data_IF_581957622889
#
_entry.id   IF_581957622889
#
_cell.length_a   1.000
_cell.length_b   1.000
_cell.length_c   1.000
_cell.angle_alpha   90.00
_cell.angle_beta   90.00
_cell.angle_gamma   90.00
#
_symmetry.space_group_name_H-M   'P 1'
#
loop_
_entity.id
_entity.type
_entity.pdbx_description
1 polymer ?
#
# COMPACT_ATOMS: atom_id res chain seq x y z
N UNK A 1 25.66 11.92 -13.37
CA UNK A 1 26.02 10.27 -13.56
C UNK A 1 25.27 9.30 -12.44
N UNK A 2 24.45 8.96 -12.61
CA UNK A 2 24.48 7.32 -11.45
C UNK A 2 25.51 6.92 -11.22
N UNK A 3 26.28 6.64 -10.45
CA UNK A 3 27.27 5.87 -10.15
C UNK A 3 26.67 4.65 -9.90
N UNK A 4 26.88 3.58 -10.93
CA UNK A 4 27.07 2.13 -10.21
C UNK A 4 27.43 1.42 -9.12
N UNK A 5 26.63 1.26 -8.32
CA UNK A 5 27.09 0.58 -6.67
C UNK A 5 28.13 -0.28 -7.22
N UNK A 6 29.05 -0.25 -5.64
CA UNK A 6 30.27 -1.19 -5.85
C UNK A 6 30.27 -2.61 -5.50
N UNK A 7 28.97 -2.85 -4.43
CA UNK A 7 28.42 -4.05 -4.05
C UNK A 7 27.15 -3.97 -4.16
N UNK A 8 26.56 -5.86 -3.38
CA UNK A 8 25.16 -6.05 -4.08
C UNK A 8 24.65 -5.54 -2.68
N UNK A 9 25.08 -4.90 -1.77
CA UNK A 9 24.11 -4.12 -0.30
C UNK A 9 24.25 -2.69 -1.09
N UNK A 10 24.60 -2.17 -1.42
CA UNK A 10 24.53 -0.53 -2.39
C UNK A 10 23.69 -0.97 -3.36
N UNK A 11 23.87 -1.51 -4.19
CA UNK A 11 22.88 -1.86 -4.95
C UNK A 11 21.54 -2.15 -5.06
N UNK A 12 20.86 -3.08 -3.98
CA UNK A 12 20.05 -3.64 -3.33
C UNK A 12 19.43 -2.28 -2.41
N UNK A 13 20.30 -1.64 -1.65
CA UNK A 13 19.60 -0.24 -1.42
C UNK A 13 19.36 0.90 -2.28
N UNK A 14 19.78 0.88 -3.62
CA UNK A 14 19.72 2.30 -4.34
C UNK A 14 18.34 1.36 -5.19
N UNK A 15 17.94 0.22 -5.15
CA UNK A 15 16.41 -0.63 -5.91
C UNK A 15 15.82 -0.17 -4.96
N UNK A 16 16.07 -0.37 -3.48
CA UNK A 16 14.77 -0.11 -2.55
C UNK A 16 14.49 1.36 -3.06
N UNK A 17 15.22 2.30 -2.67
CA UNK A 17 14.94 3.81 -2.62
C UNK A 17 14.32 3.72 -4.04
N UNK A 18 15.02 3.58 -5.27
CA UNK A 18 14.22 3.39 -6.73
C UNK A 18 12.61 3.56 -6.51
N UNK A 19 12.23 2.08 -5.46
CA UNK A 19 10.85 1.78 -5.54
C UNK A 19 10.31 3.01 -4.61
N UNK A 20 10.89 3.49 -3.45
CA UNK A 20 10.60 4.28 -2.61
C UNK A 20 9.90 5.67 -3.76
N UNK A 21 10.88 6.15 -4.47
CA UNK A 21 10.60 7.62 -5.00
C UNK A 21 9.50 7.40 -5.93
N UNK A 22 9.65 6.34 -6.81
CA UNK A 22 8.08 5.72 -7.62
C UNK A 22 7.11 6.03 -7.37
N UNK A 23 6.43 6.02 -6.20
CA UNK A 23 5.62 6.07 -5.29
C UNK A 23 5.43 6.98 -3.79
N UNK A 24 6.51 7.79 -4.47
CA UNK A 24 6.46 9.31 -2.98
C UNK A 24 5.07 9.68 -3.94
N UNK A 25 4.19 9.82 -2.88
CA UNK A 25 2.35 10.35 -2.40
C UNK A 25 2.86 11.85 -3.72
N UNK A 26 3.46 12.95 -2.91
CA UNK A 26 3.44 14.05 -3.72
C UNK A 26 3.84 14.07 -4.99
N UNK A 27 5.05 13.32 -5.14
CA UNK A 27 5.11 13.57 -6.46
C UNK A 27 4.50 12.75 -7.89
N UNK A 28 3.87 11.70 -7.27
CA UNK A 28 2.78 10.99 -8.17
C UNK A 28 1.65 11.35 -8.31
N UNK A 29 1.04 12.28 -7.40
CA UNK A 29 0.03 13.10 -7.45
C UNK A 29 0.30 14.39 -8.37
N UNK A 30 1.24 14.92 -7.95
CA UNK A 30 2.00 15.79 -9.03
C UNK A 30 1.75 15.83 -10.94
N UNK A 31 2.04 14.73 -10.77
CA UNK A 31 2.60 13.82 -12.48
C UNK A 31 1.14 13.65 -13.03
N UNK A 32 0.36 13.10 -12.07
CA UNK A 32 -0.97 12.67 -12.29
C UNK A 32 -2.10 14.32 -12.80
N UNK A 33 -1.81 15.21 -11.83
CA UNK A 33 -2.41 16.32 -11.89
C UNK A 33 -1.89 17.53 -13.03
N UNK A 34 -0.65 16.89 -13.67
CA UNK A 34 -0.11 18.02 -14.93
C UNK A 34 -0.35 17.31 -15.98
N UNK A 35 -1.34 16.32 -16.11
CA UNK A 35 -2.35 15.82 -17.21
C UNK A 35 -3.43 16.30 -17.11
N UNK A 36 -3.87 16.80 -16.28
CA UNK A 36 -4.90 17.54 -16.30
C UNK A 36 -5.18 18.53 -17.48
N UNK A 37 -5.90 18.25 -18.93
CA UNK A 37 -5.78 19.50 -19.69
C UNK A 37 -6.42 20.85 -19.34
N UNK A 38 -5.71 21.85 -19.91
CA UNK A 38 -5.77 23.03 -19.37
C UNK A 38 -6.86 23.55 -19.04
N UNK A 39 -8.08 23.53 -20.56
CA UNK A 39 -9.33 24.10 -20.32
C UNK A 39 -9.91 23.04 -19.13
N UNK A 40 -9.59 22.42 -18.58
CA UNK A 40 -10.67 21.92 -17.40
C UNK A 40 -9.62 22.60 -16.03
N UNK A 41 -8.58 23.33 -16.07
CA UNK A 41 -8.19 23.67 -14.93
C UNK A 41 -8.88 25.13 -14.37
N UNK A 42 -10.02 25.53 -14.79
CA UNK A 42 -10.52 26.50 -14.75
C UNK A 42 -11.68 26.10 -13.52
N UNK A 43 -12.12 25.32 -13.04
CA UNK A 43 -12.96 24.91 -11.99
C UNK A 43 -12.91 25.32 -10.79
N UNK A 44 -13.76 25.58 -10.16
CA UNK A 44 -13.81 25.53 -8.45
C UNK A 44 -13.76 24.14 -7.85
N UNK A 45 -12.43 24.46 -7.33
CA UNK A 45 -11.55 22.56 -6.73
C UNK A 45 -12.10 22.98 -5.30
N UNK A 46 -12.62 21.22 -4.62
CA UNK A 46 -12.30 21.15 -3.31
C UNK A 46 -11.17 19.68 -3.02
N UNK A 47 -10.79 20.20 -1.62
CA UNK A 47 -9.81 18.75 -1.41
C UNK A 47 -10.65 18.47 -0.50
N UNK A 48 -10.39 17.11 -0.84
CA UNK A 48 -10.37 16.17 0.33
C UNK A 48 -9.79 15.12 0.95
N UNK A 49 -8.37 15.12 1.45
CA UNK A 49 -7.85 13.91 1.33
C UNK A 49 -8.08 12.95 3.22
N UNK A 50 -8.20 11.69 2.41
CA UNK A 50 -8.18 10.52 3.89
C UNK A 50 -7.04 9.68 3.78
N UNK A 51 -6.21 9.67 4.71
CA UNK A 51 -5.00 8.23 4.83
C UNK A 51 -3.84 8.80 5.33
N UNK A 52 -3.38 7.82 5.94
CA UNK A 52 -1.78 7.84 6.22
C UNK A 52 -1.25 9.11 4.90
N UNK A 53 -1.07 9.16 3.75
CA UNK A 53 -0.74 9.79 2.76
C UNK A 53 -1.35 11.02 2.94
N UNK A 54 -2.57 11.40 3.14
CA UNK A 54 -3.48 12.20 3.18
C UNK A 54 -2.81 14.10 3.42
N UNK A 55 -1.84 14.30 3.96
CA UNK A 55 -1.19 15.17 4.25
C UNK A 55 -0.27 15.70 3.17
N UNK A 56 0.68 15.10 2.78
CA UNK A 56 1.51 15.06 1.82
C UNK A 56 0.86 14.98 0.34
N UNK A 57 -0.42 14.51 0.10
CA UNK A 57 -0.89 14.77 -0.75
C UNK A 57 -1.61 16.33 -1.14
N UNK A 58 -2.61 16.11 0.02
CA UNK A 58 -2.60 17.48 0.10
C UNK A 58 -1.70 18.95 -0.53
N UNK A 59 -0.53 18.60 0.37
CA UNK A 59 -0.04 19.85 0.41
C UNK A 59 0.82 20.27 -0.80
N UNK A 60 1.07 19.04 -2.24
CA UNK A 60 1.06 18.63 -3.07
C UNK A 60 -0.04 19.52 -3.98
N UNK A 61 -1.20 19.22 -3.59
CA UNK A 61 -2.52 19.61 -4.59
C UNK A 61 -2.78 20.91 -4.08
N UNK A 62 -2.25 21.37 -3.53
CA UNK A 62 -2.44 22.44 -2.86
C UNK A 62 -1.18 23.61 -3.58
N UNK A 63 -0.39 23.17 -3.58
CA UNK A 63 0.56 23.87 -4.45
C UNK A 63 0.65 24.37 -6.01
N UNK A 64 -0.03 22.49 -6.60
CA UNK A 64 -0.32 23.07 -8.01
C UNK A 64 -1.72 24.12 -8.25
N UNK A 65 -2.51 23.69 -7.26
CA UNK A 65 -3.35 25.03 -7.29
C UNK A 65 -2.88 26.47 -7.55
N UNK A 66 -1.77 26.58 -6.26
CA UNK A 66 -1.15 27.92 -6.75
C UNK A 66 -0.62 28.06 -7.92
N UNK A 67 0.68 27.34 -8.36
CA UNK A 67 1.15 27.32 -10.19
C UNK A 67 -0.20 27.64 -10.85
N UNK A 68 -1.20 27.15 -10.88
CA UNK A 68 -2.37 27.38 -11.70
C UNK A 68 -3.00 28.71 -11.97
N UNK A 69 -2.30 29.50 -10.26
CA UNK A 69 -3.23 30.67 -9.79
C UNK A 69 -4.41 30.75 -9.04
N UNK A 70 -4.80 29.68 -8.73
CA UNK A 70 -5.84 29.03 -8.28
C UNK A 70 -5.99 28.69 -6.93
N UNK A 71 -6.50 29.43 -6.00
CA UNK A 71 -7.31 29.24 -4.90
C UNK A 71 -8.08 27.83 -4.47
N UNK A 72 -8.34 26.94 -3.49
CA UNK A 72 -9.11 26.00 -2.97
C UNK A 72 -10.52 26.54 -2.55
N UNK A 73 -11.52 25.88 -3.29
CA UNK A 73 -12.73 26.15 -2.63
C UNK A 73 -12.88 26.05 -1.28
N UNK A 74 -12.21 25.13 -0.82
CA UNK A 74 -12.04 24.30 1.05
C UNK A 74 -11.82 23.20 0.87
N UNK A 75 -11.98 22.60 1.77
CA UNK A 75 -11.71 21.42 1.72
C UNK A 75 -11.44 20.56 3.46
N UNK A 76 -10.56 18.90 3.04
CA UNK A 76 -10.37 18.43 4.46
C UNK A 76 -9.78 17.69 4.71
N UNK A 77 -8.48 17.51 5.38
CA UNK A 77 -7.22 16.67 5.44
C UNK A 77 -7.51 15.29 6.76
N UNK A 78 -7.89 14.39 6.10
CA UNK A 78 -8.02 13.78 7.72
C UNK A 78 -6.93 12.58 7.67
N UNK A 79 -6.37 12.21 8.69
CA UNK A 79 -4.77 12.22 8.68
C UNK A 79 -4.52 11.24 10.26
N UNK A 80 -3.31 10.09 10.46
CA UNK A 80 -3.47 10.19 11.72
C UNK A 80 -2.99 10.66 13.29
N UNK A 81 -2.26 12.24 12.55
CA UNK A 81 -1.98 13.08 13.54
C UNK A 81 -2.84 14.05 12.76
N UNK A 82 -2.98 15.27 14.32
CA UNK A 82 -3.61 16.54 13.77
C UNK A 82 -1.86 17.68 13.21
N UNK A 83 -1.78 17.80 11.97
CA UNK A 83 -0.33 18.70 11.92
C UNK A 83 -1.06 20.43 11.62
N UNK A 84 -0.27 20.98 11.24
CA UNK A 84 -0.60 22.36 10.93
C UNK A 84 -1.56 22.41 9.34
N UNK A 85 -2.29 23.36 9.17
CA UNK A 85 -3.59 23.26 7.93
C UNK A 85 -2.67 23.74 6.72
N UNK A 86 -2.36 23.15 5.58
CA UNK A 86 -1.10 23.85 4.68
C UNK A 86 -2.15 24.78 3.69
N UNK A 87 -3.23 24.95 4.11
CA UNK A 87 -3.97 26.43 3.75
C UNK A 87 -5.28 26.77 4.50
N UNK A 88 -5.68 28.38 4.65
CA UNK A 88 -6.78 28.62 5.45
C UNK A 88 -8.02 27.99 4.90
N UNK A 89 -8.13 27.70 3.91
CA UNK A 89 -9.58 26.97 3.47
C UNK A 89 -9.81 25.82 3.53
N UNK A 90 -8.49 25.50 4.08
CA UNK A 90 -8.47 23.69 4.54
C UNK A 90 -8.91 23.31 5.67
N UNK A 91 -9.27 22.27 6.17
CA UNK A 91 -9.38 21.70 7.44
C UNK A 91 -8.31 20.75 7.99
N UNK A 92 -7.85 20.16 9.27
CA UNK A 92 -7.02 19.47 9.01
C UNK A 92 -7.34 18.63 10.43
N UNK A 93 -8.09 17.52 10.63
CA UNK A 93 -8.67 16.55 11.22
C UNK A 93 -7.97 15.41 11.84
N UNK A 94 -7.29 14.69 12.80
CA UNK A 94 -6.43 13.54 13.34
C UNK A 94 -8.28 12.39 13.25
N UNK A 95 -7.87 11.31 12.30
CA UNK A 95 -8.50 10.25 13.23
C UNK A 95 -8.02 8.99 13.86
N UNK A 96 -8.76 8.50 14.42
CA UNK A 96 -8.17 7.09 15.12
C UNK A 96 -7.52 6.01 14.10
N UNK A 97 -6.27 5.13 14.25
CA UNK A 97 -5.96 4.18 13.70
C UNK A 97 -5.07 3.49 14.51
N UNK A 98 -5.31 1.81 14.61
CA UNK A 98 -5.51 1.22 13.40
C UNK A 98 -6.81 1.10 14.05
N UNK A 99 -7.21 1.33 15.24
CA UNK A 99 -8.84 1.16 15.65
C UNK A 99 -9.50 2.32 15.48
N UNK A 100 -10.80 2.40 15.01
CA UNK A 100 -11.37 3.79 14.85
C UNK A 100 -11.97 4.19 16.37
N UNK A 101 -12.34 5.48 16.55
CA UNK A 101 -12.66 6.11 18.02
C UNK A 101 -13.09 7.10 17.56
N UNK A 102 -13.45 7.80 18.88
CA UNK A 102 -14.30 9.71 18.38
C UNK A 102 -13.70 10.65 17.37
N UNK A 103 -12.41 10.42 17.62
CA UNK A 103 -11.82 11.30 16.53
C UNK A 103 -12.35 11.10 15.16
N UNK A 104 -12.06 9.75 14.74
CA UNK A 104 -12.54 9.13 13.50
C UNK A 104 -14.46 9.58 12.97
N UNK A 105 -15.22 9.78 13.93
CA UNK A 105 -16.52 9.74 14.10
C UNK A 105 -16.29 11.58 13.55
N UNK A 106 -15.61 12.44 14.50
CA UNK A 106 -15.77 13.89 14.14
C UNK A 106 -15.19 14.00 12.78
N UNK A 107 -14.05 13.35 12.55
CA UNK A 107 -13.28 13.70 11.33
C UNK A 107 -14.56 12.87 10.19
N UNK A 108 -15.16 12.38 10.20
CA UNK A 108 -16.14 11.75 9.53
C UNK A 108 -17.59 13.10 9.39
N UNK A 109 -17.76 13.50 10.20
CA UNK A 109 -18.57 14.60 10.36
C UNK A 109 -18.00 15.73 9.33
N UNK A 110 -16.98 15.94 9.84
CA UNK A 110 -16.73 16.84 9.13
C UNK A 110 -16.32 16.87 7.76
N UNK A 111 -16.14 15.94 6.99
CA UNK A 111 -15.89 15.79 5.63
C UNK A 111 -17.76 15.42 5.17
N UNK A 112 -18.56 15.27 5.75
CA UNK A 112 -20.15 15.36 5.55
C UNK A 112 -20.20 17.08 5.10
N UNK A 113 -19.69 18.07 6.12
CA UNK A 113 -20.17 19.61 6.17
C UNK A 113 -19.04 20.24 4.88
N UNK A 114 -17.90 19.90 4.56
CA UNK A 114 -17.48 20.11 3.21
C UNK A 114 -18.15 19.17 2.11
N UNK A 115 -18.85 18.08 1.82
CA UNK A 115 -19.63 17.85 1.47
C UNK A 115 -20.55 18.41 1.10
N UNK A 116 -21.68 18.75 1.45
CA UNK A 116 -22.31 19.63 1.69
C UNK A 116 -22.48 20.85 1.18
N UNK A 117 -21.05 21.54 1.03
CA UNK A 117 -20.90 22.63 0.20
C UNK A 117 -20.34 22.93 -1.14
N UNK A 118 -20.02 21.54 -1.78
CA UNK A 118 -20.09 21.28 -3.07
C UNK A 118 -20.97 21.32 -3.64
N UNK A 119 -21.10 22.26 -5.27
CA UNK A 119 -21.85 22.08 -6.08
C UNK A 119 -21.98 22.08 -7.32
N UNK A 120 -23.20 21.52 -8.16
CA UNK A 120 -22.77 22.00 -9.57
C UNK A 120 -21.74 22.14 -10.66
N UNK A 121 -21.04 21.94 -10.96
CA UNK A 121 -19.87 22.72 -11.82
C UNK A 121 -18.55 22.78 -10.97
N UNK A 122 -18.69 21.85 -9.49
CA UNK A 122 -17.62 22.25 -8.95
C UNK A 122 -16.48 20.91 -9.28
N UNK A 123 -15.74 20.93 -9.12
CA UNK A 123 -14.57 19.55 -8.60
C UNK A 123 -14.13 19.08 -7.61
N UNK A 124 -14.08 17.91 -7.15
CA UNK A 124 -13.53 17.65 -6.06
C UNK A 124 -12.07 16.71 -6.32
N UNK A 125 -11.38 17.08 -5.68
CA UNK A 125 -10.27 15.90 -5.81
C UNK A 125 -10.16 15.29 -4.48
N UNK A 126 -10.21 13.83 -4.60
CA UNK A 126 -10.65 12.99 -3.72
C UNK A 126 -9.06 12.64 -3.28
N UNK A 127 -8.18 12.62 -2.60
CA UNK A 127 -6.51 11.98 -2.16
C UNK A 127 -7.01 10.64 -1.09
N UNK A 128 -6.89 9.78 -1.62
CA UNK A 128 -7.24 8.04 -1.09
C UNK A 128 -6.25 7.63 -0.81
N UNK A 129 -5.70 7.71 0.41
CA UNK A 129 -4.69 6.09 0.72
C UNK A 129 -4.83 5.64 1.90
N UNK A 130 -3.99 4.45 2.23
CA UNK A 130 -3.77 3.65 3.70
C UNK A 130 -4.71 3.82 4.40
N UNK A 131 -5.35 3.29 5.45
CA UNK A 131 -5.84 3.85 6.75
C UNK A 131 -7.32 4.53 6.95
N UNK A 132 -7.66 4.79 5.43
CA UNK A 132 -8.67 5.78 5.59
C UNK A 132 -9.99 5.04 6.16
N UNK A 133 -10.31 3.74 6.06
CA UNK A 133 -11.51 3.00 6.32
C UNK A 133 -11.36 3.52 8.35
N UNK A 134 -10.46 3.19 9.01
CA UNK A 134 -10.03 3.65 10.40
C UNK A 134 -9.90 5.12 10.30
N UNK A 135 -9.61 6.07 10.26
CA UNK A 135 -9.16 7.59 10.43
C UNK A 135 -10.65 8.79 9.96
N UNK A 136 -11.49 7.92 9.59
CA UNK A 136 -13.06 8.54 8.89
C UNK A 136 -14.30 7.52 8.91
N UNK A 137 -14.15 6.70 10.32
CA UNK A 137 -14.98 5.48 10.24
C UNK A 137 -16.37 6.52 11.09
N UNK A 138 -17.58 6.34 10.06
CA UNK A 138 -18.89 6.79 10.88
C UNK A 138 -19.99 5.66 10.36
N UNK A 139 -20.72 5.57 11.29
CA UNK A 139 -21.46 4.43 11.18
C UNK A 139 -23.03 5.20 9.93
N UNK A 140 -23.26 4.46 8.99
CA UNK A 140 -24.26 4.57 8.03
C UNK A 140 -25.77 4.58 8.81
N UNK A 141 -26.76 5.24 8.06
CA UNK A 141 -28.02 5.29 8.35
C UNK A 141 -28.20 5.31 9.95
N UNK A 142 -29.23 4.78 10.65
CA UNK A 142 -29.55 4.53 12.38
C UNK A 142 -28.71 3.46 12.82
N UNK A 143 -27.50 2.94 12.24
CA UNK A 143 -26.46 2.35 12.94
C UNK A 143 -25.76 3.15 13.68
N UNK A 144 -25.51 2.66 15.85
CA UNK A 144 -24.92 3.48 16.32
C UNK A 144 -23.12 3.39 16.44
N UNK A 145 -23.18 4.67 16.51
CA UNK A 145 -20.95 4.75 16.54
C UNK A 145 -20.18 3.13 17.65
N UNK A 146 -21.19 3.36 18.78
CA UNK A 146 -20.55 1.68 19.64
C UNK A 146 -21.17 0.97 19.11
N UNK A 147 -21.87 0.31 18.16
CA UNK A 147 -22.41 -0.63 17.68
C UNK A 147 -21.57 -0.76 16.29
N UNK A 148 -20.95 0.45 15.65
CA UNK A 148 -20.35 -0.08 14.32
C UNK A 148 -18.78 -0.31 15.45
N UNK A 149 -17.78 0.63 15.95
CA UNK A 149 -16.70 -0.17 17.20
C UNK A 149 -16.74 -1.53 17.38
N UNK A 150 -17.98 -1.74 17.73
CA UNK A 150 -17.96 -3.48 18.78
C UNK A 150 -18.25 -4.50 17.24
N UNK A 151 -18.67 -4.15 16.37
CA UNK A 151 -18.78 -4.82 15.25
C UNK A 151 -17.35 -5.00 14.19
N UNK A 152 -16.60 -4.01 14.81
CA UNK A 152 -15.30 -3.97 13.96
C UNK A 152 -14.20 -4.76 15.11
N UNK A 153 -14.33 -4.70 16.42
CA UNK A 153 -13.74 -5.74 16.77
C UNK A 153 -14.40 -7.46 17.31
N UNK A 154 -15.47 -7.70 17.15
CA UNK A 154 -16.14 -8.86 16.90
C UNK A 154 -15.14 -9.29 15.45
N UNK A 155 -15.43 -8.93 14.33
CA UNK A 155 -14.80 -9.52 13.11
C UNK A 155 -13.31 -9.23 13.16
N UNK A 156 -12.34 -9.07 14.35
CA UNK A 156 -10.80 -9.58 13.93
C UNK A 156 -10.87 -10.63 15.16
N UNK A 157 -12.01 -11.22 15.46
CA UNK A 157 -12.12 -12.78 15.92
C UNK A 157 -12.35 -13.90 15.53
N UNK A 158 -13.23 -13.49 14.39
CA UNK A 158 -14.55 -14.09 13.89
C UNK A 158 -13.91 -15.23 12.79
N UNK A 159 -12.41 -15.36 12.69
CA UNK A 159 -11.75 -16.53 11.60
C UNK A 159 -12.33 -16.02 9.63
N UNK A 160 -13.09 -15.04 10.01
CA UNK A 160 -13.12 -14.21 8.76
C UNK A 160 -11.81 -13.92 7.69
N UNK A 161 -11.42 -13.61 6.56
CA UNK A 161 -10.73 -13.39 5.83
C UNK A 161 -10.13 -11.42 5.80
N UNK A 162 -9.14 -11.18 5.56
CA UNK A 162 -9.10 -9.13 5.76
C UNK A 162 -9.99 -8.99 4.41
N UNK A 163 -10.80 -9.79 3.21
CA UNK A 163 -11.31 -9.47 2.31
C UNK A 163 -12.81 -9.19 2.84
N UNK A 164 -13.24 -10.29 3.47
CA UNK A 164 -14.22 -10.86 4.20
C UNK A 164 -15.01 -9.58 5.14
N UNK A 165 -13.60 -9.36 5.50
CA UNK A 165 -14.09 -8.65 6.84
C UNK A 165 -14.55 -6.94 6.42
N UNK A 166 -13.34 -6.43 5.06
CA UNK A 166 -13.74 -5.22 4.51
C UNK A 166 -15.14 -4.65 4.12
N UNK A 167 -15.47 -5.93 2.96
CA UNK A 167 -17.19 -6.51 2.69
C UNK A 167 -17.79 -6.06 3.88
N UNK A 168 -17.85 -6.77 4.99
CA UNK A 168 -18.75 -6.51 6.52
C UNK A 168 -18.83 -5.04 6.66
N UNK A 169 -17.29 -4.09 6.85
CA UNK A 169 -17.12 -2.80 7.43
C UNK A 169 -17.68 -2.15 6.80
N UNK A 170 -17.51 -1.88 5.24
CA UNK A 170 -18.01 -1.16 4.38
C UNK A 170 -19.40 -0.80 4.24
N UNK A 171 -20.47 -1.99 4.68
CA UNK A 171 -21.85 -2.42 4.35
C UNK A 171 -22.30 -1.03 5.31
N UNK A 172 -21.35 -0.85 6.63
CA UNK A 172 -22.15 0.20 7.76
C UNK A 172 -21.24 1.46 7.56
N UNK A 173 -20.84 1.52 6.39
CA UNK A 173 -19.73 2.70 6.93
C UNK A 173 -20.13 3.86 6.07
N UNK A 174 -20.81 5.07 6.60
CA UNK A 174 -20.99 6.19 6.03
C UNK A 174 -20.61 6.83 4.76
N UNK A 175 -19.01 6.71 4.78
CA UNK A 175 -18.08 7.06 3.62
C UNK A 175 -17.64 5.95 2.55
N UNK A 176 -17.69 4.60 3.10
CA UNK A 176 -17.17 3.55 2.05
C UNK A 176 -18.55 2.89 1.10
N UNK A 177 -18.22 2.40 0.34
CA UNK A 177 -18.95 1.90 -0.54
C UNK A 177 -19.48 2.58 -1.56
N UNK A 178 -19.02 3.63 -1.77
CA UNK A 178 -19.27 4.53 -2.99
C UNK A 178 -20.27 5.82 -3.10
N UNK A 179 -20.56 5.63 -1.16
CA UNK A 179 -21.16 6.76 -0.77
C UNK A 179 -20.53 8.25 -0.65
N UNK A 180 -19.51 8.52 -0.67
CA UNK A 180 -18.75 9.96 -0.98
C UNK A 180 -19.17 10.37 -1.95
N UNK A 181 -18.97 9.31 -2.97
CA UNK A 181 -19.09 9.59 -4.51
C UNK A 181 -20.72 10.26 -4.63
N UNK A 182 -21.39 9.71 -3.91
CA UNK A 182 -22.96 10.32 -4.40
C UNK A 182 -23.12 11.49 -3.41
N UNK A 183 -22.18 11.84 -2.19
CA UNK A 183 -22.71 12.55 -1.41
C UNK A 183 -22.10 13.81 -1.89
N UNK A 184 -21.16 13.85 -3.12
CA UNK A 184 -20.25 14.51 -3.69
C UNK A 184 -20.91 14.87 -5.15
N UNK A 185 -22.52 14.24 -5.56
CA UNK A 185 -22.23 14.27 -7.09
C UNK A 185 -23.44 15.73 -6.46
N UNK A 186 -23.91 16.51 -7.49
CA UNK A 186 -23.22 15.87 -8.87
C UNK A 186 -21.96 16.64 -9.53
N UNK A 187 -21.14 16.92 -8.70
CA UNK A 187 -20.01 17.64 -9.23
C UNK A 187 -18.37 16.63 -9.33
N UNK A 188 -17.99 17.08 -10.33
CA UNK A 188 -17.03 15.68 -10.99
C UNK A 188 -15.89 15.67 -10.22
N UNK A 189 -15.70 14.31 -9.81
CA UNK A 189 -15.00 13.81 -8.87
C UNK A 189 -13.17 13.20 -9.60
N UNK A 190 -12.33 13.81 -8.86
CA UNK A 190 -10.89 12.85 -9.63
C UNK A 190 -10.68 12.39 -8.29
N UNK A 191 -10.79 11.19 -7.96
CA UNK A 191 -10.22 10.22 -7.44
C UNK A 191 -8.71 9.96 -7.54
N UNK A 192 -7.43 10.34 -6.70
CA UNK A 192 -6.20 10.34 -6.81
C UNK A 192 -6.19 9.05 -5.54
N UNK A 193 -5.58 8.02 -6.05
CA UNK A 193 -5.43 6.93 -4.97
C UNK A 193 -4.38 6.14 -5.04
N UNK A 194 -3.27 6.39 -3.85
CA UNK A 194 -2.25 5.25 -3.57
C UNK A 194 -2.71 4.02 -3.08
N UNK A 195 -2.07 2.71 -3.86
CA UNK A 195 -3.15 1.80 -3.34
C UNK A 195 -1.97 0.58 -2.17
N UNK A 196 -2.53 0.53 -1.57
CA UNK A 196 -1.88 -0.43 0.07
C UNK A 196 -2.57 -2.02 -0.56
N UNK A 197 -3.09 -2.60 -0.97
CA UNK A 197 -3.95 -3.28 -1.43
C UNK A 197 -3.74 -4.46 -2.25
N UNK A 198 -2.85 -5.88 -2.15
CA UNK A 198 -3.22 -6.92 -3.13
C UNK A 198 -4.03 -6.36 -4.63
N UNK A 199 -3.24 -6.57 -5.22
CA UNK A 199 -3.86 -6.18 -6.69
C UNK A 199 -5.17 -5.64 -7.17
N UNK A 200 -4.34 -4.11 -6.69
CA UNK A 200 -4.76 -2.86 -6.66
C UNK A 200 -6.75 -2.60 -6.90
N UNK A 201 -7.54 -3.75 -6.11
CA UNK A 201 -8.88 -3.68 -5.92
C UNK A 201 -9.25 -2.45 -5.40
N UNK A 202 -9.86 -1.28 -6.17
CA UNK A 202 -10.49 0.05 -5.50
C UNK A 202 -11.59 -0.29 -5.15
N UNK A 203 -12.29 -1.11 -4.66
CA UNK A 203 -13.63 -1.05 -4.08
C UNK A 203 -12.85 -1.54 -2.43
N UNK A 204 -11.38 -2.58 -2.55
CA UNK A 204 -11.16 -2.65 -1.19
C UNK A 204 -10.41 -1.38 -0.65
N UNK A 205 -10.15 -0.67 -1.37
CA UNK A 205 -8.66 0.69 -0.80
C UNK A 205 -9.75 1.52 -0.39
N UNK A 206 -9.40 1.89 0.95
CA UNK A 206 -10.32 2.90 2.10
C UNK A 206 -11.93 2.83 2.57
N UNK A 207 -12.06 0.97 1.97
CA UNK A 207 -13.42 1.10 1.60
C UNK A 207 -13.94 1.34 0.19
N UNK A 208 -13.30 1.81 -0.72
CA UNK A 208 -13.88 2.16 -1.63
C UNK A 208 -15.28 3.46 -2.20
N UNK A 209 -14.66 4.49 -1.40
CA UNK A 209 -15.38 5.54 -1.63
C UNK A 209 -15.98 6.10 -1.95
N UNK A 210 -15.24 6.22 -3.16
CA UNK A 210 -15.92 7.06 -4.59
C UNK A 210 -15.95 5.74 -5.61
N UNK A 211 -16.38 4.08 -5.62
CA UNK A 211 -16.24 3.12 -6.43
C UNK A 211 -17.72 2.44 -5.88
N UNK A 212 -18.17 2.07 -7.15
CA UNK A 212 -19.56 0.93 -6.84
C UNK A 212 -19.42 -0.24 -5.91
N UNK A 213 -19.95 -0.19 -4.91
CA UNK A 213 -19.98 -1.54 -3.98
C UNK A 213 -20.73 -2.90 -5.38
N UNK A 214 -19.73 -3.85 -5.27
CA UNK A 214 -20.16 -4.90 -6.05
C UNK A 214 -20.58 -6.04 -5.23
N UNK A 215 -20.88 -5.73 -3.76
CA UNK A 215 -21.43 -6.68 -2.57
C UNK A 215 -22.91 -6.32 -2.48
N UNK A 216 -23.66 -7.42 -2.12
CA UNK A 216 -25.00 -7.06 -1.79
C UNK A 216 -25.19 -7.65 -0.45
N UNK A 217 -26.49 -6.96 0.47
CA UNK A 217 -27.08 -7.03 0.94
C UNK A 217 -27.29 -8.40 1.71
N UNK A 218 -27.72 -9.16 0.75
CA UNK A 218 -27.97 -10.90 0.92
C UNK A 218 -26.37 -11.56 0.98
N UNK A 219 -25.29 -11.09 0.06
CA UNK A 219 -24.41 -11.39 0.61
C UNK A 219 -23.33 -11.33 1.67
N UNK A 220 -23.67 -10.21 2.26
CA UNK A 220 -23.38 -9.54 3.62
C UNK A 220 -24.05 -10.66 4.88
N UNK A 221 -25.10 -10.80 4.51
CA UNK A 221 -26.00 -11.66 5.85
C UNK A 221 -25.49 -13.22 5.28
N UNK A 222 -25.19 -13.82 4.14
CA UNK A 222 -24.68 -15.00 4.08
C UNK A 222 -23.07 -15.06 4.86
N UNK A 223 -22.44 -14.17 4.73
CA UNK A 223 -20.84 -14.04 5.63
C UNK A 223 -21.04 -14.01 7.15
N UNK A 224 -21.86 -12.94 7.62
CA UNK A 224 -22.23 -13.22 8.85
C UNK A 224 -23.07 -14.22 9.70
N UNK A 225 -24.08 -14.95 8.92
CA UNK A 225 -24.69 -15.79 9.39
C UNK A 225 -23.33 -17.04 9.54
N UNK A 226 -22.79 -17.33 8.44
CA UNK A 226 -21.43 -18.33 8.36
C UNK A 226 -20.50 -18.03 9.40
N UNK A 227 -20.35 -17.21 9.77
CA UNK A 227 -19.25 -16.90 10.96
C UNK A 227 -20.08 -16.74 12.12
N UNK A 228 -21.18 -16.67 11.84
CA UNK A 228 -22.01 -16.97 13.63
C UNK A 228 -22.27 -15.49 14.23
N UNK A 229 -22.22 -14.61 13.21
CA UNK A 229 -22.07 -13.24 13.54
C UNK A 229 -23.27 -13.10 13.83
N UNK A 230 -24.09 -13.24 12.74
CA UNK A 230 -25.59 -12.71 13.01
C UNK A 230 -26.79 -12.61 13.55
N UNK A 231 -26.62 -13.19 14.22
CA UNK A 231 -27.50 -13.43 15.55
C UNK A 231 -27.15 -12.57 16.34
N UNK A 232 -25.76 -12.34 16.86
CA UNK A 232 -25.22 -10.97 17.54
C UNK A 232 -24.81 -9.48 17.23
N UNK A 233 -25.84 -9.47 15.83
CA UNK A 233 -25.38 -8.17 15.57
C UNK A 233 -26.87 -7.08 16.40
N UNK A 234 -26.48 -6.18 16.48
CA UNK A 234 -27.32 -4.87 16.57
C UNK A 234 -28.82 -4.94 15.67
N UNK A 235 -30.10 -4.68 16.10
CA UNK A 235 -30.98 -4.68 15.12
C UNK A 235 -31.44 -3.65 14.57
N UNK A 236 -30.46 -2.63 14.45
CA UNK A 236 -30.10 -1.37 13.84
C UNK A 236 -29.24 -2.46 12.23
N UNK A 237 -28.04 -2.97 12.34
CA UNK A 237 -27.65 -3.52 11.33
C UNK A 237 -28.31 -4.76 10.76
N UNK A 238 -29.31 -5.63 11.90
CA UNK A 238 -29.76 -6.17 10.67
C UNK A 238 -30.71 -5.55 10.33
N UNK A 239 -31.47 -4.99 10.51
CA UNK A 239 -32.45 -3.88 10.13
C UNK A 239 -32.18 -3.73 8.37
N UNK A 240 -30.87 -2.92 8.70
CA UNK A 240 -30.48 -2.20 7.66
C UNK A 240 -29.85 -3.71 6.54
N UNK A 241 -29.36 -4.60 6.82
CA UNK A 241 -29.36 -5.70 5.90
C UNK A 241 -30.34 -6.25 5.60
N UNK A 242 -31.47 -6.91 6.23
CA UNK A 242 -32.58 -7.34 5.66
C UNK A 242 -33.75 -6.00 4.99
N UNK A 243 -33.26 -4.96 5.13
CA UNK A 243 -34.10 -4.08 4.38
C UNK A 243 -33.80 -4.14 3.16
N UNK A 244 -32.36 -3.94 3.05
CA UNK A 244 -32.24 -3.78 1.35
C UNK A 244 -31.96 -4.94 0.81
N UNK A 245 -32.75 -6.14 1.15
CA UNK A 245 -32.42 -7.50 0.67
C UNK A 245 -34.29 -7.82 -0.01
N UNK A 246 -35.00 -6.86 0.81
CA UNK A 246 -36.18 -6.72 -0.02
C UNK A 246 -36.22 -5.44 -0.35
N UNK A 247 -35.92 -4.46 -0.17
CA UNK A 247 -35.77 -3.16 -1.46
C UNK A 247 -34.28 -2.81 -1.66
N UNK A 248 -34.22 -3.15 -3.05
CA UNK A 248 -33.33 -2.40 -4.12
C UNK A 248 -32.90 -0.57 -3.19
N UNK A 249 -33.63 0.13 -3.10
CA UNK A 249 -32.93 1.05 -3.23
C UNK A 249 -32.75 1.47 -2.16
N UNK A 250 -32.50 0.57 -1.28
CA UNK A 250 -31.44 0.87 0.59
C UNK A 250 -30.06 -0.19 -0.16
N UNK A 251 -29.85 -0.15 -0.91
CA UNK A 251 -28.49 -1.01 -1.53
C UNK A 251 -27.51 -0.44 -1.21
N UNK A 252 -26.65 -0.36 -1.10
CA UNK A 252 -25.29 -0.01 -1.41
C UNK A 252 -25.26 0.76 -2.43
N UNK A 253 -24.57 2.09 -3.36
CA UNK A 253 -24.71 2.61 -4.49
C UNK A 253 -23.97 1.26 -5.14
N UNK A 254 -24.46 1.21 -6.36
CA UNK A 254 -24.10 -0.06 -7.41
C UNK A 254 -24.00 0.52 -8.86
N UNK A 255 -23.03 -0.49 -9.61
CA UNK A 255 -22.51 0.15 -10.85
C UNK A 255 -23.58 0.55 -11.53
N UNK A 256 -23.80 1.79 -12.68
CA UNK A 256 -24.98 2.26 -13.25
C UNK A 256 -25.76 3.17 -12.30
N UNK A 257 -24.86 3.75 -11.02
CA UNK A 257 -25.98 4.91 -10.27
C UNK A 257 -24.81 6.35 -11.11
N UNK A 258 -26.25 7.05 -11.10
CA UNK A 258 -25.77 8.31 -11.59
C UNK A 258 -24.88 8.95 -11.45
N UNK A 259 -24.27 9.25 -9.94
CA UNK A 259 -23.46 9.40 -9.31
C UNK A 259 -21.63 9.27 -9.67
N UNK A 260 -22.00 7.88 -10.24
CA UNK A 260 -20.47 7.28 -10.85
C UNK A 260 -20.26 8.20 -11.92
N UNK A 261 -21.17 8.43 -13.34
CA UNK A 261 -20.69 8.94 -14.37
C UNK A 261 -19.77 9.81 -14.43
N UNK A 262 -19.66 11.00 -13.21
CA UNK A 262 -18.64 12.10 -13.34
C UNK A 262 -17.30 11.52 -12.14
N UNK A 263 -17.05 10.23 -12.01
CA UNK A 263 -16.09 9.97 -10.91
C UNK A 263 -14.77 9.60 -12.08
N UNK A 264 -13.81 9.83 -12.06
CA UNK A 264 -12.75 9.44 -12.77
C UNK A 264 -11.94 8.68 -11.30
N UNK A 265 -11.31 7.67 -11.65
CA UNK A 265 -10.36 7.07 -10.76
C UNK A 265 -9.41 6.89 -11.41
N UNK A 266 -7.97 7.02 -10.31
CA UNK A 266 -6.74 6.98 -10.85
C UNK A 266 -5.39 6.24 -9.37
N UNK A 267 -5.58 5.40 -9.78
CA UNK A 267 -4.26 4.63 -9.16
C UNK A 267 -2.92 5.70 -9.68
N UNK A 268 -2.44 6.41 -8.45
CA UNK A 268 -1.05 7.13 -8.69
C UNK A 268 0.09 6.66 -8.02
N UNK A 269 0.15 5.58 -7.19
CA UNK A 269 0.98 4.56 -6.39
C UNK A 269 0.68 3.07 -5.94
N UNK A 270 1.47 2.37 -6.30
CA UNK A 270 1.10 1.16 -5.86
C UNK A 270 2.12 0.25 -5.60
N UNK A 271 2.03 -1.02 -5.36
CA UNK A 271 3.33 -1.67 -5.31
C UNK A 271 3.52 -2.04 -6.60
N UNK A 272 2.82 -2.16 -7.52
CA UNK A 272 3.15 -2.30 -9.10
C UNK A 272 3.83 -1.72 -9.62
N UNK A 273 3.83 -0.10 -9.42
CA UNK A 273 4.44 1.12 -9.87
C UNK A 273 6.21 1.07 -8.94
N UNK A 274 6.39 0.66 -7.75
CA UNK A 274 7.31 0.24 -7.30
C UNK A 274 8.48 -0.67 -7.46
N UNK A 275 7.04 -2.25 -8.24
CA UNK A 275 8.50 -3.05 -8.96
C UNK A 275 9.05 -2.71 -9.53
N UNK A 276 8.25 -2.13 -10.74
CA UNK A 276 8.09 -1.34 -12.33
C UNK A 276 9.56 -0.71 -12.12
N UNK A 277 10.01 0.32 -11.28
CA UNK A 277 10.65 1.26 -10.74
C UNK A 277 12.11 0.54 -10.55
N UNK A 278 11.96 -0.44 -9.64
CA UNK A 278 12.79 -1.49 -9.06
C UNK A 278 13.56 -2.11 -10.60
N UNK A 279 12.60 -3.08 -11.27
CA UNK A 279 12.86 -3.51 -12.39
C UNK A 279 14.20 -2.46 -13.84
N UNK A 280 13.48 -1.52 -13.74
CA UNK A 280 14.14 -0.44 -14.66
C UNK A 280 15.24 0.03 -14.38
N UNK A 281 15.67 0.36 -12.82
CA UNK A 281 16.57 0.48 -12.08
C UNK A 281 17.53 -0.38 -12.30
N UNK A 282 17.39 -1.82 -11.86
CA UNK A 282 17.94 -3.08 -11.60
C UNK A 282 18.84 -3.37 -13.29
N UNK A 283 17.78 -3.08 -14.63
CA UNK A 283 18.54 -2.94 -15.54
C UNK A 283 19.75 -2.31 -15.82
N UNK A 284 19.83 -0.63 -15.05
CA UNK A 284 20.69 -0.12 -15.43
C UNK A 284 22.38 -0.48 -14.40
N UNK A 285 21.81 -1.76 -13.80
CA UNK A 285 22.90 -1.79 -12.84
C UNK A 285 23.40 -3.15 -13.88
N UNK A 286 23.06 -3.80 -14.76
CA UNK A 286 23.13 -4.84 -15.48
C UNK A 286 22.82 -5.99 -15.20
N UNK A 287 21.67 -5.82 -14.05
CA UNK A 287 21.33 -6.88 -13.95
C UNK A 287 19.69 -7.70 -14.78
N UNK A 288 19.62 -8.66 -15.25
CA UNK A 288 18.42 -9.41 -15.70
C UNK A 288 17.58 -9.31 -14.35
N UNK A 289 16.88 -8.46 -14.57
CA UNK A 289 15.84 -8.25 -13.75
C UNK A 289 14.19 -9.23 -14.23
N UNK A 290 13.42 -9.42 -13.34
CA UNK A 290 12.48 -10.28 -13.41
C UNK A 290 11.37 -9.98 -12.55
N UNK A 291 10.29 -9.33 -12.20
CA UNK A 291 9.26 -9.52 -11.13
C UNK A 291 8.41 -10.64 -11.50
N UNK A 292 8.37 -11.50 -10.32
CA UNK A 292 7.72 -12.43 -10.37
C UNK A 292 6.03 -12.38 -9.84
N UNK A 293 5.31 -12.53 -10.40
CA UNK A 293 3.95 -12.73 -10.15
C UNK A 293 2.83 -12.67 -9.18
N UNK A 294 3.34 -13.78 -8.53
CA UNK A 294 2.92 -14.08 -7.31
C UNK A 294 2.67 -13.08 -6.25
N UNK A 295 1.89 -12.35 -5.40
CA UNK A 295 2.50 -11.66 -4.24
C UNK A 295 2.77 -12.37 -3.32
N UNK A 296 3.67 -11.73 -2.41
CA UNK A 296 4.17 -12.23 -1.11
C UNK A 296 2.93 -12.60 -0.46
N UNK A 297 3.06 -13.61 0.14
CA UNK A 297 2.11 -13.93 1.24
C UNK A 297 1.91 -15.03 1.60
N UNK A 298 1.53 -15.39 3.37
CA UNK A 298 2.00 -16.70 4.23
C UNK A 298 2.70 -15.97 5.01
N UNK A 299 3.36 -17.04 5.65
CA UNK A 299 4.60 -16.96 7.24
C UNK A 299 5.95 -16.51 6.60
N UNK A 300 6.45 -15.58 7.26
CA UNK A 300 7.72 -15.01 6.78
C UNK A 300 8.80 -15.54 6.67
N UNK A 301 8.88 -16.59 7.88
CA UNK A 301 10.28 -17.33 8.01
C UNK A 301 10.03 -18.52 6.35
N UNK A 302 8.90 -19.42 6.25
CA UNK A 302 8.75 -20.04 5.32
C UNK A 302 9.09 -19.54 3.77
N UNK A 303 8.40 -18.17 3.67
CA UNK A 303 8.45 -17.54 2.44
C UNK A 303 10.21 -17.02 2.30
N UNK A 304 11.10 -16.67 2.99
CA UNK A 304 12.16 -16.50 3.09
C UNK A 304 12.92 -17.63 2.65
N UNK A 305 12.62 -18.87 3.17
CA UNK A 305 13.61 -19.87 2.73
C UNK A 305 12.83 -20.32 1.00
N UNK A 306 11.79 -19.96 1.19
CA UNK A 306 11.12 -20.45 -0.73
C UNK A 306 12.10 -19.69 -1.30
N UNK A 307 12.17 -18.36 -1.42
CA UNK A 307 12.77 -17.05 -2.33
C UNK A 307 14.49 -17.32 -2.67
N UNK A 308 14.70 -18.12 -1.74
CA UNK A 308 16.40 -18.58 -1.75
C UNK A 308 16.22 -19.65 -2.36
N UNK A 309 15.28 -20.54 -2.57
CA UNK A 309 15.30 -21.60 -3.48
C UNK A 309 15.37 -21.36 -4.64
N UNK A 310 13.94 -20.28 -5.02
CA UNK A 310 13.44 -19.71 -6.34
C UNK A 310 14.80 -19.20 -7.19
N UNK A 311 15.62 -18.35 -6.10
CA UNK A 311 16.63 -17.64 -6.68
C UNK A 311 17.43 -18.79 -7.33
N UNK A 312 18.17 -19.72 -6.70
CA UNK A 312 19.13 -20.90 -7.03
C UNK A 312 19.15 -21.32 -8.00
N UNK A 313 17.29 -21.75 -8.10
CA UNK A 313 16.92 -22.35 -9.70
C UNK A 313 17.23 -21.53 -10.90
N UNK A 314 17.13 -19.85 -10.44
CA UNK A 314 17.13 -19.49 -11.54
C UNK A 314 18.51 -18.96 -11.92
N UNK A 315 19.39 -18.91 -11.27
CA UNK A 315 20.88 -18.94 -11.40
C UNK A 315 21.55 -20.36 -12.07
N UNK A 316 20.81 -21.81 -11.66
CA UNK A 316 21.68 -22.31 -11.87
C UNK A 316 20.96 -22.82 -13.39
N UNK A 317 19.95 -22.20 -13.68
CA UNK A 317 19.01 -22.12 -15.38
C UNK A 317 20.20 -21.16 -16.49
N UNK A 318 20.81 -19.91 -15.64
CA UNK A 318 21.25 -19.10 -16.41
C UNK A 318 23.26 -19.54 -16.42
N UNK A 319 23.37 -20.09 -15.88
CA UNK A 319 24.42 -20.83 -15.77
C UNK A 319 24.62 -22.21 -16.81
N UNK A 320 23.68 -22.93 -17.23
CA UNK A 320 23.65 -24.00 -18.02
C UNK A 320 22.81 -22.85 -19.05
N UNK A 321 23.05 -21.96 -19.68
CA UNK A 321 22.73 -21.20 -21.05
C UNK A 321 23.76 -21.29 -21.61
N UNK A 322 23.60 -21.54 -22.99
CA UNK A 322 24.73 -21.29 -23.82
C UNK A 322 24.52 -20.01 -24.47
N UNK A 323 23.50 -18.97 -24.09
CA UNK A 323 22.89 -17.63 -24.66
C UNK A 323 23.83 -16.57 -24.28
N UNK A 324 24.91 -16.39 -23.63
CA UNK A 324 26.00 -15.54 -22.97
C UNK A 324 25.42 -14.61 -22.16
N UNK A 325 24.52 -15.27 -20.91
CA UNK A 325 23.71 -14.57 -20.13
C UNK A 325 25.02 -14.00 -19.26
N UNK A 326 25.08 -12.57 -18.97
CA UNK A 326 25.89 -12.22 -17.73
C UNK A 326 26.12 -13.36 -16.47
N UNK A 327 24.64 -13.68 -16.20
CA UNK A 327 24.91 -14.72 -14.93
C UNK A 327 24.76 -13.79 -13.37
N UNK A 328 23.91 -12.33 -13.84
CA UNK A 328 23.29 -11.22 -12.85
C UNK A 328 21.84 -11.45 -13.12
N UNK A 329 21.47 -12.19 -12.36
CA UNK A 329 20.12 -12.16 -11.92
C UNK A 329 19.43 -11.27 -10.79
N UNK A 330 18.33 -10.53 -11.01
CA UNK A 330 17.52 -10.13 -10.07
C UNK A 330 16.09 -10.33 -10.21
N UNK A 331 15.38 -10.74 -9.11
CA UNK A 331 14.08 -11.47 -8.51
C UNK A 331 13.29 -10.48 -8.05
N UNK A 332 12.10 -9.92 -8.10
CA UNK A 332 11.69 -8.75 -7.63
C UNK A 332 10.18 -9.41 -7.52
N UNK A 333 9.84 -9.29 -5.95
CA UNK A 333 8.60 -9.69 -5.75
C UNK A 333 7.94 -8.64 -4.96
N UNK A 334 6.94 -8.62 -4.41
CA UNK A 334 6.35 -7.40 -3.78
C UNK A 334 5.21 -8.32 -3.27
N UNK A 335 4.25 -7.64 -1.93
CA UNK A 335 3.28 -7.90 -1.44
C UNK A 335 3.16 -7.81 0.14
N UNK A 336 2.98 -8.91 0.83
CA UNK A 336 2.97 -8.46 2.53
C UNK A 336 2.58 -10.29 2.76
N UNK A 337 3.74 -10.48 3.75
CA UNK A 337 3.88 -12.04 4.47
C UNK A 337 3.07 -11.79 5.83
N UNK A 338 2.66 -12.80 6.87
CA UNK A 338 2.31 -12.40 8.02
C UNK A 338 3.70 -13.05 9.42
N UNK A 339 3.64 -12.74 10.18
CA UNK A 339 4.13 -13.29 11.47
C UNK A 339 3.17 -13.75 12.25
N UNK A 340 2.64 -14.56 12.46
CA UNK A 340 1.84 -15.36 13.11
C UNK A 340 3.08 -15.49 14.93
N UNK A 341 1.96 -14.33 15.83
CA UNK A 341 2.63 -13.98 17.45
C UNK A 341 2.06 -15.08 18.36
N UNK A 342 2.82 -15.82 19.40
CA UNK A 342 2.64 -16.50 20.46
C UNK A 342 2.49 -15.23 21.84
N UNK A 343 1.77 -15.59 22.62
CA UNK A 343 2.01 -14.88 23.70
C UNK A 343 3.32 -14.67 24.56
N UNK A 344 4.35 -15.08 23.96
CA UNK A 344 5.81 -14.68 24.28
C UNK A 344 6.27 -14.66 22.72
N UNK A 345 6.80 -13.46 22.63
CA UNK A 345 7.67 -12.94 21.47
C UNK A 345 8.47 -11.79 21.58
N UNK A 346 9.87 -11.85 20.76
CA UNK A 346 10.90 -10.89 20.83
C UNK A 346 10.69 -9.88 19.85
N UNK A 347 11.45 -8.92 19.61
CA UNK A 347 11.54 -8.08 18.46
C UNK A 347 11.78 -8.34 17.17
N UNK A 348 11.27 -7.42 15.65
CA UNK A 348 11.01 -7.91 14.67
C UNK A 348 10.28 -7.30 14.10
N UNK A 349 9.55 -7.50 12.67
CA UNK A 349 8.82 -7.57 12.12
C UNK A 349 9.11 -8.60 10.91
N UNK A 350 7.85 -8.72 9.76
CA UNK A 350 7.47 -9.70 8.78
C UNK A 350 8.87 -9.87 7.84
N UNK A 351 9.40 -8.52 7.60
CA UNK A 351 10.49 -7.92 6.15
C UNK A 351 12.03 -8.64 7.24
N UNK A 352 12.05 -8.35 8.22
CA UNK A 352 13.78 -8.96 9.45
C UNK A 352 13.35 -10.14 8.96
N UNK A 353 12.28 -10.88 9.49
CA UNK A 353 11.91 -12.18 9.85
C UNK A 353 11.98 -13.04 8.48
N UNK A 354 11.52 -12.25 7.54
CA UNK A 354 11.74 -13.07 6.16
C UNK A 354 12.69 -12.87 5.58
N UNK A 355 13.95 -11.78 5.98
CA UNK A 355 15.00 -12.02 5.80
C UNK A 355 16.57 -12.82 6.80
N UNK A 356 15.98 -12.83 7.92
CA UNK A 356 16.61 -13.62 9.00
C UNK A 356 16.59 -14.76 8.31
N UNK A 357 15.47 -15.67 7.87
CA UNK A 357 15.13 -16.75 7.63
C UNK A 357 16.26 -16.77 5.99
N UNK A 358 16.03 -15.66 5.50
CA UNK A 358 16.85 -16.43 3.82
C UNK A 358 18.00 -16.42 4.22
N UNK A 359 18.82 -15.82 5.19
CA UNK A 359 20.53 -15.11 5.30
C UNK A 359 20.26 -17.21 6.05
N UNK A 360 19.75 -17.64 6.41
CA UNK A 360 20.31 -19.15 6.79
C UNK A 360 20.05 -19.93 5.69
N UNK A 361 19.31 -19.78 4.83
CA UNK A 361 19.09 -20.56 3.35
C UNK A 361 20.44 -20.11 2.68
N UNK A 362 20.82 -19.43 2.62
CA UNK A 362 21.69 -18.19 1.81
C UNK A 362 22.93 -19.11 2.09
N UNK A 363 23.19 -18.77 3.67
CA UNK A 363 24.10 -19.90 4.40
C UNK A 363 24.74 -20.91 3.98
N UNK A 364 23.62 -21.80 3.81
CA UNK A 364 23.56 -23.25 3.87
C UNK A 364 23.31 -24.08 2.42
N UNK A 365 23.47 -22.98 1.27
CA UNK A 365 23.33 -23.53 -0.34
C UNK A 365 24.44 -22.96 -0.76
N UNK A 366 24.94 -23.84 -1.54
CA UNK A 366 26.02 -23.81 -2.27
C UNK A 366 25.76 -23.15 -4.03
N UNK A 367 26.72 -22.44 -4.26
CA UNK A 367 26.42 -21.89 -6.09
C UNK A 367 25.66 -20.13 -5.73
N UNK A 368 25.80 -19.93 -4.31
CA UNK A 368 25.00 -18.59 -4.28
C UNK A 368 26.06 -17.87 -3.51
N UNK A 369 27.64 -17.50 -3.49
CA UNK A 369 28.10 -16.77 -3.21
C UNK A 369 28.60 -15.07 -3.04
N UNK A 370 27.62 -14.67 -4.32
CA UNK A 370 28.02 -13.47 -4.37
C UNK A 370 26.48 -12.79 -4.03
N UNK A 371 25.30 -13.94 -3.88
CA UNK A 371 23.78 -13.68 -3.64
C UNK A 371 23.22 -12.61 -2.12
N UNK A 372 22.69 -11.82 -2.57
CA UNK A 372 21.89 -11.07 -1.17
C UNK A 372 20.73 -10.58 -1.50
N UNK A 373 19.85 -10.28 -0.85
CA UNK A 373 18.41 -10.21 -0.38
C UNK A 373 17.95 -9.02 0.30
N UNK A 374 17.65 -8.41 0.00
CA UNK A 374 16.75 -7.14 0.40
C UNK A 374 15.13 -7.24 0.86
N UNK A 375 14.76 -7.44 2.06
CA UNK A 375 12.89 -7.52 2.63
C UNK A 375 12.66 -6.32 3.41
N UNK A 376 12.05 -5.37 2.81
CA UNK A 376 11.51 -4.00 3.33
C UNK A 376 10.51 -3.35 3.22
N UNK A 377 9.37 -2.86 4.57
CA UNK A 377 8.41 -2.35 3.69
C UNK A 377 8.51 -0.76 3.28
N UNK A 378 7.35 -0.49 2.53
CA UNK A 378 8.02 0.72 1.98
C UNK A 378 7.31 2.34 2.65
N UNK A 379 7.01 1.96 3.70
CA UNK A 379 7.04 2.92 4.74
C UNK A 379 8.30 3.42 5.45
N UNK A 380 9.28 2.20 5.40
CA UNK A 380 10.47 2.92 6.23
C UNK A 380 10.16 2.30 7.32
N UNK A 381 9.54 1.35 7.65
CA UNK A 381 8.92 0.74 9.23
C UNK A 381 8.47 -1.05 8.80
N UNK A 382 9.13 -1.66 10.03
CA UNK A 382 8.69 -3.29 9.96
C UNK A 382 8.65 -3.51 11.29
N UNK A 383 7.41 -3.72 11.64
CA UNK A 383 6.54 -4.29 13.07
C UNK A 383 7.18 -2.48 13.49
N UNK A 384 7.19 -3.13 15.15
CA UNK A 384 8.01 -1.62 16.01
C UNK A 384 9.47 -1.67 16.31
N UNK A 385 9.66 -1.30 15.35
CA UNK A 385 11.31 -1.35 14.97
C UNK A 385 11.25 0.37 14.17
N UNK A 386 12.79 0.64 14.40
CA UNK A 386 13.08 1.38 13.66
C UNK A 386 14.25 1.15 12.67
N UNK A 387 13.72 0.13 12.09
CA UNK A 387 14.02 -0.74 10.73
C UNK A 387 13.06 -0.49 9.42
N UNK A 388 13.14 -0.48 8.18
CA UNK A 388 12.63 -0.39 7.42
C UNK A 388 11.99 -2.57 6.56
N UNK A 389 13.40 -2.94 7.47
CA UNK A 389 13.63 -4.40 7.04
C UNK A 389 15.39 -4.66 7.40
N UNK A 390 15.37 -5.35 6.33
CA UNK A 390 16.83 -6.03 6.13
C UNK A 390 17.41 -6.42 4.85
N UNK A 391 18.83 -6.01 5.04
CA UNK A 391 19.85 -6.44 3.55
C UNK A 391 20.95 -7.64 4.18
N UNK A 392 20.60 -9.27 3.47
CA UNK A 392 21.07 -10.10 4.10
C UNK A 392 22.34 -10.92 2.96
N UNK A 393 23.25 -11.58 3.17
CA UNK A 393 23.94 -12.14 2.53
C UNK A 393 24.20 -13.25 3.24
N UNK A 394 25.19 -14.13 2.37
CA UNK A 394 25.57 -15.67 2.53
C UNK A 394 26.25 -15.24 3.74
N UNK A 395 26.63 -14.53 4.31
CA UNK A 395 28.08 -14.43 5.75
C UNK A 395 27.37 -13.90 7.01
N UNK A 396 25.67 -13.26 6.62
CA UNK A 396 25.21 -12.51 7.51
C UNK A 396 24.62 -13.75 8.55
N UNK A 397 24.65 -14.67 8.37
CA UNK A 397 24.06 -15.91 9.46
C UNK A 397 25.55 -16.43 10.40
N UNK A 398 26.24 -16.48 9.88
CA UNK A 398 27.96 -16.60 10.58
C UNK A 398 28.11 -15.71 11.51
N UNK A 399 27.99 -14.15 10.43
CA UNK A 399 28.18 -13.09 11.55
C UNK A 399 27.52 -12.98 12.68
N UNK A 400 26.34 -13.58 12.62
CA UNK A 400 25.31 -13.28 13.78
C UNK A 400 26.00 -14.41 14.81
N UNK A 401 25.98 -15.61 14.73
CA UNK A 401 26.67 -16.24 15.67
C UNK A 401 28.27 -16.04 16.34
N UNK A 402 28.68 -15.23 15.30
CA UNK A 402 30.37 -14.74 15.66
C UNK A 402 30.29 -13.39 16.80
N UNK A 403 28.65 -13.01 16.56
CA UNK A 403 28.58 -11.73 17.34
C UNK A 403 27.63 -12.61 18.74
N UNK A 404 28.15 -13.79 18.91
CA UNK A 404 27.20 -14.62 20.07
C UNK A 404 25.91 -14.64 20.44
N UNK A 405 25.18 -14.11 19.34
CA UNK A 405 23.48 -14.86 19.40
C UNK A 405 23.52 -15.83 18.51
N UNK A 406 22.55 -16.65 18.96
CA UNK A 406 21.85 -17.87 18.16
C UNK A 406 20.84 -17.63 17.24
N UNK A 407 20.83 -17.41 15.78
CA UNK A 407 19.76 -17.13 15.43
C UNK A 407 18.94 -18.14 14.76
N UNK A 408 19.09 -19.15 14.69
CA UNK A 408 17.91 -20.31 14.67
C UNK A 408 16.69 -19.97 16.11
N UNK A 409 17.40 -19.85 17.65
CA UNK A 409 16.17 -19.63 18.75
C UNK A 409 16.11 -18.09 18.24
N UNK A 410 16.36 -16.85 17.94
CA UNK A 410 15.74 -15.84 17.78
C UNK A 410 14.79 -15.88 16.93
N UNK A 411 14.89 -16.65 15.75
CA UNK A 411 14.12 -16.80 14.35
C UNK A 411 12.81 -17.69 14.95
N UNK A 412 13.20 -18.51 16.09
CA UNK A 412 11.71 -19.35 16.56
C UNK A 412 11.48 -18.57 17.44
N UNK A 413 11.43 -17.71 17.82
CA UNK A 413 11.33 -16.77 19.16
C UNK A 413 10.54 -15.55 18.20
N UNK A 414 10.69 -14.86 17.01
CA UNK A 414 10.22 -13.95 16.48
C UNK A 414 11.27 -13.15 17.10
N UNK A 415 12.37 -13.08 17.55
CA UNK A 415 12.95 -11.86 17.76
C UNK A 415 14.71 -11.58 16.98
N UNK A 416 13.86 -11.42 15.73
CA UNK A 416 15.04 -11.39 14.31
C UNK A 416 15.89 -9.49 14.36
N UNK A 417 15.25 -8.68 14.88
CA UNK A 417 16.01 -7.50 14.84
C UNK A 417 17.01 -7.28 15.29
N UNK A 418 17.48 -8.04 17.01
CA UNK A 418 18.46 -7.69 17.38
C UNK A 418 19.47 -8.88 16.76
N UNK A 419 19.25 -10.09 16.08
CA UNK A 419 20.05 -10.66 15.55
C UNK A 419 20.47 -10.09 14.10
N UNK A 420 19.91 -9.13 13.20
CA UNK A 420 20.09 -8.73 12.23
C UNK A 420 20.65 -7.60 12.61
N UNK A 421 20.50 -6.88 13.74
CA UNK A 421 21.77 -5.41 14.25
C UNK A 421 23.04 -5.81 14.89
N UNK A 422 23.05 -7.10 15.07
CA UNK A 422 24.08 -7.36 15.82
C UNK A 422 25.22 -7.99 14.25
N UNK A 423 24.57 -8.65 13.07
CA UNK A 423 25.81 -8.37 12.04
C UNK A 423 25.12 -7.07 10.65
N UNK A 424 24.81 -5.86 11.47
CA UNK A 424 24.69 -4.98 10.76
C UNK A 424 23.87 -5.04 9.35
N UNK A 425 22.89 -5.76 9.58
CA UNK A 425 22.11 -5.87 8.22
C UNK A 425 20.95 -5.47 8.69
N UNK A 426 20.31 -4.69 9.14
CA UNK A 426 19.13 -3.75 9.44
C UNK A 426 19.49 -2.55 8.18
N UNK A 427 18.23 -2.13 7.47
CA UNK A 427 17.86 -1.17 6.41
C UNK A 427 17.15 -0.17 7.35
N UNK A 428 18.17 1.28 7.87
CA UNK A 428 17.24 1.90 8.60
C UNK A 428 17.15 2.96 7.84
N UNK A 429 15.89 3.45 7.43
CA UNK A 429 15.56 4.88 6.38
C UNK A 429 14.64 5.67 6.96
N UNK A 430 14.80 6.15 7.93
CA UNK A 430 13.29 7.17 8.42
C UNK A 430 11.78 6.67 7.94
N UNK A 431 10.69 7.35 8.29
CA UNK A 431 9.87 7.09 7.70
C UNK A 431 9.61 7.95 6.11
N UNK A 432 9.52 6.89 5.54
CA UNK A 432 9.60 7.37 3.73
C UNK A 432 8.53 8.21 3.46
N UNK A 433 7.14 8.58 4.27
CA UNK A 433 6.00 8.99 4.29
C UNK A 433 4.87 8.48 2.82
N UNK A 434 5.05 7.42 2.32
CA UNK A 434 4.42 6.30 1.36
C UNK A 434 4.17 5.03 2.08
N UNK A 435 3.20 4.41 1.93
CA UNK A 435 2.92 2.75 1.74
C UNK A 435 2.00 2.50 0.93
N UNK A 436 2.80 1.19 0.18
CA UNK A 436 2.53 0.15 -0.89
C UNK A 436 2.50 -0.80 -0.92
N UNK A 437 3.04 -1.25 0.53
CA UNK A 437 3.19 -2.71 1.18
C UNK A 437 4.87 -2.50 0.69
N UNK A 438 5.13 -4.14 1.17
CA UNK A 438 6.61 -4.81 1.00
C UNK A 438 7.11 -4.69 -0.58
N UNK A 439 8.65 -4.56 -0.47
CA UNK A 439 8.96 -5.34 -1.63
C UNK A 439 10.40 -6.04 -1.20
N UNK A 440 10.68 -7.56 -2.34
CA UNK A 440 11.47 -8.11 -1.74
C UNK A 440 12.62 -8.58 -2.84
N UNK A 441 13.76 -8.20 -2.85
CA UNK A 441 14.76 -7.91 -4.33
C UNK A 441 15.90 -8.52 -3.84
N UNK A 442 15.89 -10.20 -4.73
CA UNK A 442 17.16 -10.98 -4.44
C UNK A 442 17.91 -10.52 -5.73
N UNK A 443 19.36 -10.64 -5.27
CA UNK A 443 20.75 -10.44 -6.68
C UNK A 443 21.50 -11.53 -6.21
N UNK A 444 21.81 -12.07 -8.07
CA UNK A 444 23.12 -13.00 -7.61
C UNK A 444 24.10 -12.30 -8.81
N UNK A 445 25.18 -12.21 -8.73
CA UNK A 445 26.36 -11.69 -9.11
C UNK A 445 26.61 -10.07 -8.84
N UNK A 446 27.66 -9.55 -9.18
CA UNK A 446 27.64 -7.82 -9.02
C UNK A 446 27.79 -7.10 -9.86
N UNK A 447 27.04 -5.86 -9.32
CA UNK A 447 26.08 -5.00 -10.37
C UNK A 447 27.35 -4.31 -11.26
N UNK A 448 27.04 -4.28 -12.60
CA UNK A 448 28.05 -3.76 -13.70
C UNK A 448 27.26 -2.37 -14.37
N UNK A 449 28.60 -1.72 -14.71
CA UNK A 449 27.79 -0.48 -15.96
C UNK A 449 27.27 -1.12 -17.39
N UNK A 450 25.78 -0.86 -17.11
CA UNK A 450 25.12 -1.53 -18.84
C UNK A 450 25.56 -0.04 -19.23
N UNK A 451 26.63 0.30 -20.35
CA UNK A 451 27.03 1.21 -21.27
C UNK A 451 25.29 1.44 -21.97
N UNK A 452 24.52 -0.08 -22.72
CA UNK A 452 23.89 0.27 -23.46
C UNK A 452 22.46 0.61 -23.01
N UNK A 453 22.50 0.64 -21.31
CA UNK A 453 21.01 0.86 -20.91
C UNK A 453 20.90 2.22 -20.64
N UNK A 454 22.30 2.93 -20.68
CA UNK A 454 22.69 4.38 -20.92
C UNK A 454 21.68 5.50 -22.17
N UNK A 455 21.73 4.72 -23.02
CA UNK A 455 21.42 5.07 -24.44
C UNK A 455 19.62 5.86 -24.85
N UNK A 456 18.80 6.23 -23.33
CA UNK A 456 17.51 6.31 -23.75
C UNK A 456 16.84 7.04 -22.51
N UNK A 457 17.00 8.09 -22.03
CA UNK A 457 16.34 9.03 -21.46
C UNK A 457 14.46 8.37 -21.30
N UNK A 458 14.41 8.76 -23.12
CA UNK A 458 13.28 8.22 -23.03
C UNK A 458 12.44 7.00 -22.84
N UNK A 459 13.01 6.10 -22.06
CA UNK A 459 12.16 4.74 -22.73
C UNK A 459 11.82 4.89 -20.58
N UNK A 460 12.20 5.42 -19.67
CA UNK A 460 11.79 5.35 -18.19
C UNK A 460 10.55 6.27 -18.38
N UNK A 461 9.91 7.58 -19.24
CA UNK A 461 9.10 8.38 -19.42
C UNK A 461 8.07 7.41 -20.26
N UNK A 462 8.79 6.68 -21.22
CA UNK A 462 7.64 5.70 -22.34
C UNK A 462 7.32 4.48 -21.57
N UNK A 463 7.55 3.86 -20.43
CA UNK A 463 7.61 2.88 -19.84
C UNK A 463 6.50 2.86 -18.87
N UNK A 464 6.56 4.17 -18.54
CA UNK A 464 5.13 4.74 -17.39
C UNK A 464 4.23 5.09 -18.46
N UNK A 465 4.93 5.32 -19.33
CA UNK A 465 3.55 6.46 -20.50
C UNK A 465 2.91 4.60 -21.67
N UNK A 466 3.65 3.59 -21.65
CA UNK A 466 3.57 2.48 -22.39
C UNK A 466 2.33 1.68 -21.31
N UNK A 467 2.24 1.52 -20.18
CA UNK A 467 1.18 0.89 -19.25
C UNK A 467 0.03 1.31 -18.63
N UNK A 468 0.19 2.96 -19.24
CA UNK A 468 -1.27 3.60 -19.40
C UNK A 468 -1.73 3.45 -20.64
N UNK A 469 -1.23 2.57 -21.26
CA UNK A 469 -1.98 2.63 -22.68
C UNK A 469 -2.56 1.53 -22.98
N UNK A 470 -2.04 0.46 -22.41
CA UNK A 470 -2.91 -0.91 -22.20
C UNK A 470 -4.08 -1.09 -21.55
N UNK A 471 -4.80 0.35 -19.97
CA UNK A 471 -5.67 0.52 -19.55
C UNK A 471 -6.77 1.09 -20.31
N UNK A 472 -6.59 1.27 -21.79
CA UNK A 472 -7.76 1.51 -22.57
C UNK A 472 -8.30 0.89 -23.27
N UNK A 473 -7.61 -0.21 -23.63
CA UNK A 473 -8.65 -1.23 -23.71
C UNK A 473 -9.28 -2.76 -23.11
#
# INVERSE_FOLDING_TARGET
MADVPRDAKSALTALYWAAVHAVAPGASLRAALERVPMQERGRRVWVIAIGKAAHPMAQTALAVLAEWNRTPAGGIIVAPNEEAAPHPAVEVRAGDHPVPGPRSLEAAERIGLVAGRVREGDEVWVLLSGGATSLAAAPEGTVRPDELFQLYDRLLGSGLDITQMNLIRKRFSRWGAGRLAVALAPARVRNYIVSDVIGDDLAAIGSGPCVPDPSTAAHIHQMLDSAGLWNELPLSMKRSVSGAERDPSLETPKAGDAAFAHVERRIIASNRVALEAIEARARTFGYEPRVLGAALAGEAAIVGRRLIATLRSYCDQDASSLSGRTGRTCLIWGGETTVTLGAAHGRGGRCQELALSAARELAETAGLSTAALLAAGTDGRDGDTDAAGAIVTRDTWRTIQHAGRDPSRDLASHDSYPSLDAAGALLRTDLTATNVMDVVIAVCGPPADDKRARLTPAVALEAIAGSLRRLKE
#
